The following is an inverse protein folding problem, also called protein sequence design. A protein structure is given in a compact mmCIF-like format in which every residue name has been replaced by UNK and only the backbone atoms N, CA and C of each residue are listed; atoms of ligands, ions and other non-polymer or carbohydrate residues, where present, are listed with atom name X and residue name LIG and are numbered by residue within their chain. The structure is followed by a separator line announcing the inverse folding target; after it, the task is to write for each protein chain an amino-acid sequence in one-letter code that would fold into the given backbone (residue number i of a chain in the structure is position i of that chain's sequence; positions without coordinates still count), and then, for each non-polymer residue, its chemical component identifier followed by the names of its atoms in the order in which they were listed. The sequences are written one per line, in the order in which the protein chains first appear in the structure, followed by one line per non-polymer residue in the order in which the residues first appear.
data_IF_913414883768
#
_entry.id   IF_913414883768
#
_cell.length_a   1.000
_cell.length_b   1.000
_cell.length_c   1.000
_cell.angle_alpha   90.00
_cell.angle_beta   90.00
_cell.angle_gamma   90.00
#
_symmetry.space_group_name_H-M   'P 1'
#
loop_
_entity.id
_entity.type
_entity.pdbx_description
1 polymer ?
#
# COMPACT_ATOMS: atom_id res chain seq x y z
N UNK A 1 -16.18 -11.59 7.03
CA UNK A 1 -17.74 -11.05 6.30
C UNK A 1 -18.50 -11.25 7.34
N UNK A 2 -18.73 -10.24 8.07
CA UNK A 2 -20.29 -10.03 8.84
C UNK A 2 -21.38 -9.55 7.92
N UNK A 3 -22.22 -9.92 7.25
CA UNK A 3 -23.18 -9.10 6.28
C UNK A 3 -24.40 -8.81 7.47
N UNK A 4 -24.89 -9.55 8.36
CA UNK A 4 -25.58 -8.82 9.90
C UNK A 4 -25.33 -8.93 11.33
N UNK A 5 -25.14 -7.96 11.90
CA UNK A 5 -25.08 -7.71 13.48
C UNK A 5 -24.51 -9.44 14.25
N UNK A 6 -25.73 -10.45 13.21
CA UNK A 6 -25.86 -11.70 14.76
C UNK A 6 -24.74 -12.76 14.19
N UNK A 7 -24.60 -12.66 12.81
CA UNK A 7 -23.78 -13.43 12.05
C UNK A 7 -22.00 -14.08 12.81
N UNK A 8 -21.87 -15.11 12.46
CA UNK A 8 -19.93 -15.19 13.31
C UNK A 8 -19.42 -14.57 11.93
N UNK A 9 -18.49 -13.71 12.76
CA UNK A 9 -17.41 -13.04 11.71
C UNK A 9 -16.41 -13.97 11.05
N UNK A 10 -16.56 -14.47 9.87
CA UNK A 10 -16.07 -15.30 8.83
C UNK A 10 -14.58 -14.88 8.27
N UNK A 11 -13.60 -14.85 9.14
CA UNK A 11 -12.49 -14.02 8.59
C UNK A 11 -11.76 -14.80 7.18
N UNK A 12 -11.84 -14.30 5.71
CA UNK A 12 -10.97 -14.71 5.22
C UNK A 12 -9.49 -14.25 4.11
N UNK A 13 -8.36 -13.86 4.76
CA UNK A 13 -7.45 -13.28 4.96
C UNK A 13 -6.95 -13.69 3.10
N UNK A 14 -7.17 -12.66 2.53
CA UNK A 14 -6.64 -11.89 0.84
C UNK A 14 -5.26 -12.38 0.96
N UNK A 15 -4.36 -11.94 1.58
CA UNK A 15 -2.98 -11.80 1.48
C UNK A 15 -2.15 -12.52 3.14
N UNK A 16 -1.17 -12.68 3.01
CA UNK A 16 -0.63 -12.75 4.17
C UNK A 16 -0.08 -11.69 5.19
N UNK A 17 0.30 -11.44 6.38
CA UNK A 17 0.63 -10.04 7.44
C UNK A 17 1.83 -9.58 6.16
N UNK A 18 2.72 -10.25 6.15
CA UNK A 18 3.72 -9.77 5.30
C UNK A 18 3.47 -8.97 3.85
N UNK A 19 3.07 -9.69 3.01
CA UNK A 19 2.48 -9.42 2.25
C UNK A 19 1.65 -7.88 2.01
N UNK A 20 1.18 -8.27 3.00
CA UNK A 20 0.22 -6.79 3.34
C UNK A 20 0.92 -5.65 3.71
N UNK A 21 1.58 -5.66 4.82
CA UNK A 21 2.43 -5.10 5.31
C UNK A 21 3.43 -4.47 3.89
N UNK A 22 4.15 -5.03 3.38
CA UNK A 22 5.02 -4.63 2.01
C UNK A 22 4.21 -3.77 0.95
N UNK A 23 3.16 -3.94 0.66
CA UNK A 23 2.32 -3.48 -0.23
C UNK A 23 2.00 -1.67 0.36
N UNK A 24 1.58 -2.09 1.49
CA UNK A 24 1.07 -0.39 2.70
C UNK A 24 2.19 0.12 2.70
N UNK A 25 3.39 0.00 2.44
CA UNK A 25 4.42 1.13 2.51
C UNK A 25 4.62 1.61 1.39
N UNK A 26 4.55 0.46 0.75
CA UNK A 26 4.80 0.64 -1.01
C UNK A 26 4.08 1.82 -1.15
N UNK A 27 2.31 1.81 -0.95
CA UNK A 27 1.49 2.68 -1.34
C UNK A 27 1.52 3.80 -0.52
N UNK A 28 2.47 3.80 0.70
CA UNK A 28 2.96 5.09 1.85
C UNK A 28 4.09 5.90 1.22
N UNK A 29 4.71 5.29 0.09
CA UNK A 29 5.79 5.70 -0.41
C UNK A 29 7.34 5.48 0.16
N UNK A 30 6.82 4.39 1.56
CA UNK A 30 8.57 3.94 1.75
C UNK A 30 8.64 2.79 1.88
N UNK A 31 8.55 2.50 0.45
CA UNK A 31 9.05 1.07 -0.11
C UNK A 31 10.35 0.66 0.06
N UNK A 32 11.39 1.40 0.53
CA UNK A 32 13.00 1.06 0.72
C UNK A 32 13.02 0.87 2.27
N UNK A 33 13.51 -0.34 2.42
CA UNK A 33 14.33 -0.87 3.67
C UNK A 33 15.07 0.43 4.51
N UNK A 34 14.65 0.13 5.67
CA UNK A 34 15.34 1.17 6.69
C UNK A 34 15.45 0.35 7.62
N UNK A 35 16.34 0.94 8.69
CA UNK A 35 16.31 -0.02 9.87
C UNK A 35 15.40 -0.14 11.08
N UNK A 36 14.93 -0.78 12.02
CA UNK A 36 13.93 -1.27 12.49
C UNK A 36 13.71 0.12 13.52
N UNK A 37 14.46 0.36 13.95
CA UNK A 37 14.57 1.29 14.37
C UNK A 37 13.84 3.16 14.08
N UNK A 38 13.85 2.77 12.61
CA UNK A 38 13.78 3.99 11.89
C UNK A 38 12.27 3.87 11.51
N UNK A 39 11.66 3.08 11.62
CA UNK A 39 10.60 2.58 10.57
C UNK A 39 9.34 3.61 11.34
N UNK A 40 8.84 3.87 10.78
CA UNK A 40 7.39 4.41 11.02
C UNK A 40 6.40 3.58 12.05
N UNK A 41 6.03 3.36 12.97
CA UNK A 41 5.18 2.47 13.62
C UNK A 41 3.70 2.82 13.11
N UNK A 42 3.38 3.75 13.12
CA UNK A 42 2.56 4.29 12.67
C UNK A 42 2.15 4.72 11.20
N UNK A 43 2.14 3.32 10.53
CA UNK A 43 2.21 3.96 9.22
C UNK A 43 1.86 5.20 8.21
N UNK A 44 1.82 6.39 7.44
CA UNK A 44 0.85 7.66 6.88
C UNK A 44 0.06 7.16 6.09
N UNK A 45 -1.12 7.73 5.83
CA UNK A 45 -1.94 7.44 4.49
C UNK A 45 -0.91 6.85 3.57
N UNK A 46 -1.36 5.69 3.41
CA UNK A 46 -1.06 4.95 2.01
C UNK A 46 -2.33 4.77 0.96
N UNK A 47 -1.92 5.37 0.03
CA UNK A 47 -3.14 5.17 -1.41
C UNK A 47 -2.81 4.78 -2.50
N UNK A 48 -3.79 4.56 -3.34
CA UNK A 48 -3.77 4.43 -5.07
C UNK A 48 -4.71 5.10 -5.52
N UNK A 49 -4.47 5.55 -6.44
CA UNK A 49 -5.30 6.25 -7.53
C UNK A 49 -5.97 5.42 -8.56
N UNK A 50 -7.05 5.70 -9.40
CA UNK A 50 -7.75 4.92 -10.49
C UNK A 50 -8.58 6.44 -11.57
N UNK A 51 -8.39 5.62 -12.78
CA UNK A 51 -9.35 6.87 -13.59
C UNK A 51 -9.66 5.92 -14.37
N UNK A 52 -10.93 5.95 -14.91
CA UNK A 52 -11.49 5.39 -15.67
C UNK A 52 -11.23 6.18 -17.04
N UNK A 53 -11.30 4.89 -18.45
CA UNK A 53 -11.38 5.31 -19.63
C UNK A 53 -12.14 6.83 -20.14
N UNK A 54 -11.82 7.86 -20.96
CA UNK A 54 -12.52 8.65 -20.94
C UNK A 54 -13.01 9.46 -19.68
N UNK A 55 -12.32 9.84 -18.78
CA UNK A 55 -12.75 10.65 -17.83
C UNK A 55 -13.60 10.72 -17.18
N UNK A 56 -14.12 9.69 -16.81
CA UNK A 56 -15.95 8.90 -16.01
C UNK A 56 -15.69 9.16 -14.84
N UNK A 57 -14.79 8.87 -14.56
CA UNK A 57 -14.55 8.12 -12.84
C UNK A 57 -13.24 8.55 -12.31
N UNK A 58 -13.08 9.12 -11.08
CA UNK A 58 -11.54 9.77 -10.33
C UNK A 58 -12.22 8.50 -9.42
N UNK A 59 -11.57 8.05 -9.03
CA UNK A 59 -10.99 7.14 -7.51
C UNK A 59 -9.80 7.54 -6.85
N UNK A 60 -10.01 7.49 -5.79
CA UNK A 60 -8.60 7.33 -4.58
C UNK A 60 -9.15 6.81 -3.37
N UNK A 61 -8.45 5.56 -3.11
CA UNK A 61 -8.57 4.62 -2.13
C UNK A 61 -7.42 5.08 -1.18
N UNK A 62 -7.47 5.20 0.26
CA UNK A 62 -6.59 5.25 1.21
C UNK A 62 -6.72 4.22 2.31
N UNK A 63 -5.63 4.04 3.08
CA UNK A 63 -5.68 3.19 4.38
C UNK A 63 -4.81 4.56 5.14
N UNK A 64 -5.24 4.80 6.24
CA UNK A 64 -4.39 5.04 7.23
C UNK A 64 -4.58 4.13 8.31
N UNK A 65 -3.95 4.39 9.93
CA UNK A 65 -3.38 3.38 10.45
C UNK A 65 -5.08 2.77 11.24
N UNK A 66 -6.41 3.50 11.05
CA UNK A 66 -7.43 2.74 11.51
C UNK A 66 -8.69 2.65 10.96
N UNK A 67 -8.70 3.62 9.19
CA UNK A 67 -9.50 3.56 8.26
C UNK A 67 -9.02 3.28 7.23
N UNK A 68 -9.50 2.70 6.34
CA UNK A 68 -9.94 2.39 5.01
C UNK A 68 -10.90 3.31 4.78
N UNK A 69 -10.33 4.56 3.35
CA UNK A 69 -11.50 6.00 3.26
C UNK A 69 -11.36 5.43 1.58
N UNK A 70 -12.67 5.42 0.99
CA UNK A 70 -12.57 5.08 -0.55
C UNK A 70 -13.45 6.38 -1.08
N UNK A 71 -12.94 6.99 -1.81
CA UNK A 71 -13.44 8.06 -3.10
C UNK A 71 -13.61 8.01 -3.80
N UNK A 72 -14.58 8.54 -4.57
CA UNK A 72 -15.21 8.31 -5.99
C UNK A 72 -15.48 10.15 -6.52
N UNK A 73 -15.25 10.10 -7.75
CA UNK A 73 -15.84 11.71 -8.01
C UNK A 73 -16.29 11.18 -9.44
N UNK A 74 -17.00 11.81 -10.00
CA UNK A 74 -17.85 11.61 -11.76
C UNK A 74 -19.29 11.79 -11.58
N UNK A 75 -19.62 11.71 -12.70
CA UNK A 75 -20.92 12.20 -13.12
C UNK A 75 -22.09 10.91 -12.82
N UNK A 76 -23.25 10.65 -12.11
CA UNK A 76 -24.11 9.40 -12.11
C UNK A 76 -24.25 9.09 -13.21
N UNK A 77 -24.42 10.02 -14.08
CA UNK A 77 -24.98 9.57 -15.84
C UNK A 77 -23.86 9.10 -16.41
N UNK A 78 -22.77 8.86 -15.68
CA UNK A 78 -21.46 8.44 -16.62
C UNK A 78 -20.98 9.07 -18.07
N UNK A 79 -21.47 10.52 -17.70
CA UNK A 79 -20.74 11.91 -18.73
C UNK A 79 -19.42 11.87 -18.42
N UNK A 80 -18.31 11.80 -19.51
CA UNK A 80 -17.12 12.63 -19.46
C UNK A 80 -17.25 13.88 -18.39
N UNK A 81 -16.15 14.07 -17.71
CA UNK A 81 -15.65 15.24 -16.98
C UNK A 81 -14.44 15.36 -17.37
N UNK A 82 -14.09 16.27 -18.30
CA UNK A 82 -12.67 16.31 -19.10
C UNK A 82 -11.57 17.12 -18.07
N UNK A 83 -10.65 16.33 -17.80
CA UNK A 83 -9.68 17.22 -17.03
C UNK A 83 -9.61 16.53 -15.32
N UNK A 84 -10.82 15.82 -14.99
CA UNK A 84 -11.04 15.02 -13.72
C UNK A 84 -10.13 13.37 -13.77
N UNK A 85 -9.20 13.56 -12.85
CA UNK A 85 -8.44 12.40 -12.94
C UNK A 85 -8.16 11.78 -11.36
N UNK A 86 -8.08 10.88 -10.81
CA UNK A 86 -8.40 10.50 -9.43
C UNK A 86 -7.09 11.40 -8.27
N UNK A 87 -5.89 11.51 -9.30
CA UNK A 87 -4.58 12.42 -8.78
C UNK A 87 -5.11 14.01 -8.32
N UNK A 88 -5.58 14.70 -9.41
CA UNK A 88 -6.64 16.11 -9.08
C UNK A 88 -7.61 16.10 -8.58
N UNK A 89 -8.76 15.20 -8.65
CA UNK A 89 -10.07 15.43 -7.74
C UNK A 89 -10.18 14.94 -6.98
N UNK A 90 -10.21 13.16 -6.65
CA UNK A 90 -9.70 12.49 -5.71
C UNK A 90 -8.87 12.87 -4.27
N UNK A 91 -7.86 12.45 -4.62
CA UNK A 91 -6.76 12.60 -3.91
C UNK A 91 -7.30 14.11 -2.44
N UNK A 92 -7.18 14.99 -3.19
CA UNK A 92 -7.87 16.14 -2.19
C UNK A 92 -8.76 15.92 -1.35
N UNK A 93 -9.65 15.33 -1.89
CA UNK A 93 -10.76 15.17 -1.06
C UNK A 93 -10.31 14.06 0.16
N UNK A 94 -9.78 13.05 -0.53
CA UNK A 94 -9.04 12.19 0.85
C UNK A 94 -8.38 12.75 1.93
N UNK A 95 -7.86 13.77 1.70
CA UNK A 95 -6.56 14.09 2.31
C UNK A 95 -7.17 14.62 3.22
N UNK A 96 -8.42 15.42 3.05
CA UNK A 96 -9.24 16.36 4.05
C UNK A 96 -10.13 15.16 4.69
N UNK A 97 -10.89 14.22 4.55
CA UNK A 97 -11.66 13.33 5.00
C UNK A 97 -10.16 12.42 5.69
N UNK A 98 -9.41 12.21 5.91
CA UNK A 98 -7.92 11.47 6.88
C UNK A 98 -7.63 12.33 7.75
N UNK A 99 -7.71 13.70 7.32
CA UNK A 99 -7.18 14.75 8.46
C UNK A 99 -8.37 15.16 9.53
N UNK A 100 -9.40 15.23 9.03
CA UNK A 100 -11.04 15.24 10.12
C UNK A 100 -11.44 13.66 10.42
N UNK A 101 -11.02 12.96 10.41
CA UNK A 101 -10.98 11.61 10.90
C UNK A 101 -9.66 11.47 12.02
N UNK A 102 -8.51 11.99 11.78
CA UNK A 102 -7.52 11.76 12.73
C UNK A 102 -7.73 12.96 13.73
N UNK A 103 -8.10 14.10 13.32
CA UNK A 103 -8.40 14.95 14.24
C UNK A 103 -9.81 14.42 15.39
N UNK A 104 -10.41 13.52 15.25
CA UNK A 104 -11.28 13.40 16.55
C UNK A 104 -10.77 13.36 18.01
N UNK A 105 -11.49 13.30 18.69
CA UNK A 105 -10.74 13.25 20.32
C UNK A 105 -10.85 11.60 20.81
N UNK A 106 -11.50 11.17 19.72
CA UNK A 106 -12.06 9.45 20.16
C UNK A 106 -10.49 8.75 20.31
N UNK A 107 -9.55 9.23 18.73
CA UNK A 107 -8.83 8.59 18.59
C UNK A 107 -7.89 8.87 20.01
N UNK A 108 -7.71 9.91 20.61
CA UNK A 108 -6.79 10.44 21.86
C UNK A 108 -6.78 8.97 23.61
N UNK A 109 -8.04 8.44 22.93
CA UNK A 109 -8.09 7.19 24.11
C UNK A 109 -7.14 6.05 23.73
N UNK A 110 -6.70 5.51 23.21
CA UNK A 110 -6.31 4.50 22.28
C UNK A 110 -5.24 4.28 21.95
N UNK A 111 -4.88 5.35 21.21
CA UNK A 111 -3.54 5.69 20.37
C UNK A 111 -4.11 5.20 18.63
N UNK A 112 -2.98 5.08 17.79
CA UNK A 112 -3.42 4.88 16.95
C UNK A 112 -2.70 3.16 16.47
N UNK A 113 -3.14 2.24 16.09
CA UNK A 113 -2.73 0.56 15.90
C UNK A 113 -1.62 0.98 15.41
N UNK A 114 -0.63 0.35 15.35
CA UNK A 114 0.83 -0.18 14.70
C UNK A 114 1.07 -0.89 13.96
N UNK A 115 1.58 -0.63 13.09
CA UNK A 115 2.11 -1.93 12.25
C UNK A 115 3.47 -1.93 11.73
N UNK A 116 3.62 -2.88 13.24
CA UNK A 116 5.16 -3.80 13.11
C UNK A 116 5.55 -4.31 11.77
N UNK A 117 6.46 -4.34 11.37
CA UNK A 117 7.47 -5.84 10.50
C UNK A 117 7.26 -7.04 11.04
N UNK A 118 6.07 -7.81 9.94
CA UNK A 118 5.88 -8.66 10.48
C UNK A 118 7.17 -10.06 10.29
N UNK A 119 8.01 -10.94 10.94
CA UNK A 119 8.52 -11.55 11.25
C UNK A 119 9.07 -12.04 9.78
N UNK A 120 8.14 -12.66 8.98
CA UNK A 120 8.34 -12.79 7.61
C UNK A 120 8.74 -11.93 6.52
N UNK A 121 8.66 -10.79 6.62
CA UNK A 121 9.98 -9.87 6.41
C UNK A 121 10.83 -9.24 6.50
N UNK A 122 12.02 -9.50 5.86
CA UNK A 122 13.10 -9.20 5.70
C UNK A 122 13.78 -8.30 4.71
N UNK A 123 14.96 -7.38 5.32
CA UNK A 123 15.32 -6.54 4.32
C UNK A 123 16.52 -7.36 3.47
N UNK A 124 16.54 -7.47 1.87
CA UNK A 124 17.32 -7.85 1.34
C UNK A 124 18.17 -6.90 0.37
N UNK A 125 19.36 -7.36 -0.43
CA UNK A 125 19.66 -6.55 -1.75
C UNK A 125 19.19 -7.46 -3.02
N UNK A 126 18.93 -6.64 -3.63
CA UNK A 126 18.74 -7.36 -4.97
C UNK A 126 19.71 -6.71 -6.54
N UNK A 127 19.56 -7.73 -7.41
CA UNK A 127 20.41 -6.79 -8.85
C UNK A 127 18.64 -6.27 -9.98
N UNK A 128 19.09 -5.04 -10.22
CA UNK A 128 18.09 -4.72 -11.49
C UNK A 128 18.95 -5.20 -12.47
N UNK A 129 18.64 -5.34 -13.66
CA UNK A 129 16.82 -5.86 -13.84
C UNK A 129 16.28 -6.87 -13.42
N UNK A 130 16.87 -7.96 -12.92
CA UNK A 130 16.68 -9.18 -12.91
C UNK A 130 15.76 -9.50 -11.33
N UNK A 131 15.84 -8.52 -10.54
CA UNK A 131 15.27 -8.60 -9.30
C UNK A 131 15.86 -9.74 -8.02
N UNK A 132 16.83 -10.41 -8.25
CA UNK A 132 17.99 -11.33 -7.80
C UNK A 132 19.21 -11.13 -6.95
N UNK A 133 19.23 -11.12 -5.76
CA UNK A 133 20.73 -11.42 -5.82
C UNK A 133 21.73 -12.35 -5.92
N UNK A 134 22.52 -11.18 -6.81
CA UNK A 134 23.39 -12.13 -7.80
C UNK A 134 25.18 -11.84 -7.00
N UNK A 135 26.09 -12.94 -7.40
CA UNK A 135 27.41 -12.89 -7.02
C UNK A 135 27.89 -11.31 -7.34
N UNK A 136 28.63 -10.84 -6.33
CA UNK A 136 29.65 -9.34 -6.64
C UNK A 136 30.32 -9.55 -8.17
N UNK A 137 30.73 -8.45 -9.10
CA UNK A 137 30.83 -8.62 -10.15
C UNK A 137 30.29 -9.66 -11.35
N UNK A 138 28.74 -9.86 -11.33
CA UNK A 138 27.88 -10.69 -11.94
C UNK A 138 27.61 -9.44 -13.21
N UNK A 139 28.07 -10.00 -14.06
CA UNK A 139 27.27 -8.78 -15.70
C UNK A 139 26.26 -8.60 -15.54
N UNK A 140 25.28 -9.75 -15.05
CA UNK A 140 23.87 -9.00 -14.87
C UNK A 140 23.00 -8.28 -13.91
N UNK A 141 24.47 -7.83 -13.12
CA UNK A 141 23.52 -6.89 -12.22
C UNK A 141 24.40 -5.58 -12.28
N UNK A 142 23.59 -4.73 -12.85
CA UNK A 142 23.75 -3.13 -13.24
C UNK A 142 23.82 -2.50 -12.13
N UNK A 143 22.87 -2.71 -11.12
CA UNK A 143 22.48 -1.69 -10.34
C UNK A 143 21.99 -2.59 -9.01
N UNK A 144 22.78 -2.73 -7.94
CA UNK A 144 22.12 -3.11 -6.51
C UNK A 144 21.10 -2.40 -5.85
N UNK A 145 19.79 -2.46 -4.98
CA UNK A 145 19.01 -2.02 -4.82
C UNK A 145 18.43 -2.51 -3.37
N UNK A 146 18.15 -1.95 -2.18
CA UNK A 146 17.92 -2.65 -1.17
C UNK A 146 16.28 -2.73 -1.50
N UNK A 147 15.49 -3.84 -0.90
CA UNK A 147 14.09 -4.16 -0.94
C UNK A 147 13.60 -4.46 0.33
N UNK A 148 12.30 -4.99 0.25
CA UNK A 148 12.07 -5.65 1.40
C UNK A 148 11.68 -6.98 0.87
N UNK A 149 11.90 -8.07 1.45
CA UNK A 149 11.87 -9.52 1.21
C UNK A 149 10.62 -10.35 1.47
N UNK A 150 9.67 -10.75 0.75
CA UNK A 150 9.11 -11.67 2.07
C UNK A 150 9.06 -13.12 1.70
N UNK A 151 9.91 -14.13 3.16
CA UNK A 151 9.79 -15.17 3.25
C UNK A 151 11.39 -15.36 2.57
N UNK A 152 11.47 -14.38 2.28
CA UNK A 152 13.31 -14.05 1.77
C UNK A 152 13.19 -14.80 0.02
N UNK A 153 11.78 -14.52 -0.44
CA UNK A 153 11.67 -15.15 -1.85
C UNK A 153 11.75 -13.65 -2.53
N UNK A 154 12.80 -14.07 -3.90
CA UNK A 154 12.98 -13.55 -4.89
C UNK A 154 12.32 -13.46 -6.16
N UNK A 155 12.26 -13.01 -7.15
CA UNK A 155 11.30 -13.21 -8.31
C UNK A 155 12.01 -14.43 -9.05
N UNK A 156 11.36 -15.49 -9.33
CA UNK A 156 11.98 -16.67 -9.96
C UNK A 156 12.56 -16.50 -11.38
N UNK A 157 13.47 -16.85 -11.52
CA UNK A 157 14.16 -16.65 -12.86
C UNK A 157 13.35 -17.42 -13.32
N UNK A 158 12.99 -16.84 -14.70
CA UNK A 158 12.58 -18.42 -15.24
C UNK A 158 13.94 -19.48 -15.74
N UNK A 159 13.90 -21.07 -15.38
CA UNK A 159 14.71 -21.78 -15.20
C UNK A 159 14.65 -22.32 -16.85
N UNK A 160 16.18 -21.59 -17.57
CA UNK A 160 16.24 -22.21 -19.11
C UNK A 160 16.09 -23.28 -19.28
N UNK A 161 15.20 -23.72 -20.00
CA UNK A 161 15.07 -25.31 -20.64
C UNK A 161 16.27 -26.08 -20.35
#
# INVERSE_FOLDING_TARGET
MRITPGSPLLERPLLSPGAAWIVRRILAGEAQPVPDASLTQVVPLAWKTGTSYGYRDAWAIGINARYLIGIWTGRPDGTPVVGQFGFASAVPLLNQVNNMLLARPTMSRGGLPTDLRPPSVSAGTICWPGGQNLPTGDANCRRRLATWLLDKSQPPTLLLP
#
